data_IF_085590844804
#
_entry.id   IF_085590844804
#
_cell.length_a   1.000
_cell.length_b   1.000
_cell.length_c   1.000
_cell.angle_alpha   90.00
_cell.angle_beta   90.00
_cell.angle_gamma   90.00
#
_symmetry.space_group_name_H-M   'P 1'
#
loop_
_entity.id
_entity.type
_entity.pdbx_description
1 polymer ?
#
# COMPACT_ATOMS: atom_id res chain seq x y z
N UNK A 1 -6.98 -13.16 -16.54
CA UNK A 1 -6.60 -11.88 -15.97
C UNK A 1 -5.03 -12.34 -14.94
N UNK A 2 -4.31 -11.08 -16.02
CA UNK A 2 -2.70 -11.06 -15.34
C UNK A 2 -2.45 -11.08 -13.81
N UNK A 3 -1.61 -11.69 -12.99
CA UNK A 3 -1.94 -11.76 -11.70
C UNK A 3 -0.84 -10.00 -11.01
N UNK A 4 -0.37 -9.78 -11.95
CA UNK A 4 0.63 -8.31 -12.34
C UNK A 4 -0.56 -7.37 -11.89
N UNK A 5 -1.86 -7.14 -12.68
CA UNK A 5 -2.81 -6.34 -13.16
C UNK A 5 -3.61 -6.50 -11.63
N UNK A 6 -4.13 -7.91 -10.79
CA UNK A 6 -4.56 -8.13 -9.78
C UNK A 6 -3.75 -7.54 -8.82
N UNK A 7 -2.58 -7.76 -8.72
CA UNK A 7 -2.00 -7.08 -7.44
C UNK A 7 -1.95 -5.32 -7.41
N UNK A 8 -1.84 -5.02 -8.52
CA UNK A 8 -1.50 -3.20 -8.37
C UNK A 8 -3.09 -2.73 -7.88
N UNK A 9 -4.46 -3.52 -8.41
CA UNK A 9 -5.40 -3.39 -8.12
C UNK A 9 -5.75 -3.63 -6.88
N UNK A 10 -5.30 -4.24 -6.33
CA UNK A 10 -5.61 -4.73 -5.10
C UNK A 10 -4.36 -3.70 -3.73
N UNK A 11 -3.09 -3.76 -4.19
CA UNK A 11 -2.55 -2.60 -3.78
C UNK A 11 -2.65 -1.12 -3.48
N UNK A 12 -3.18 -0.50 -4.98
CA UNK A 12 -4.02 0.62 -4.86
C UNK A 12 -5.19 0.92 -4.27
N UNK A 13 -6.27 -0.13 -4.27
CA UNK A 13 -7.44 -0.40 -3.34
C UNK A 13 -7.20 -0.13 -1.74
N UNK A 14 -5.98 -0.88 -1.38
CA UNK A 14 -5.34 -0.45 0.19
C UNK A 14 -4.84 0.79 0.38
N UNK A 15 -4.16 1.49 -0.25
CA UNK A 15 -3.55 2.38 -0.32
C UNK A 15 -5.08 3.94 -0.24
N UNK A 16 -6.14 3.63 -1.20
CA UNK A 16 -6.97 4.45 -1.25
C UNK A 16 -7.64 3.99 0.30
N UNK A 17 -8.29 3.16 0.83
CA UNK A 17 -8.51 3.13 2.60
C UNK A 17 -7.74 4.13 3.34
N UNK A 18 -6.80 3.91 3.00
CA UNK A 18 -5.57 5.27 3.95
C UNK A 18 -6.05 6.58 4.00
N UNK A 19 -6.55 6.51 2.77
CA UNK A 19 -6.80 8.23 2.40
C UNK A 19 -8.17 8.50 3.17
N UNK A 20 -9.02 7.62 3.94
CA UNK A 20 -10.21 7.93 4.23
C UNK A 20 -10.32 8.40 5.25
N UNK A 21 -11.39 9.33 5.83
CA UNK A 21 -11.59 9.82 6.83
C UNK A 21 -11.65 8.76 8.26
N UNK A 22 -11.04 9.13 9.23
CA UNK A 22 -11.15 7.49 10.52
C UNK A 22 -9.99 6.60 10.20
N UNK A 23 -9.45 6.72 8.92
CA UNK A 23 -8.47 5.43 8.29
C UNK A 23 -7.17 5.65 9.64
N UNK A 24 -6.47 4.89 10.16
CA UNK A 24 -5.33 4.79 11.38
C UNK A 24 -4.49 3.49 10.97
N UNK A 25 -3.72 3.13 12.00
CA UNK A 25 -2.93 2.04 12.03
C UNK A 25 -3.51 0.66 11.27
N UNK A 26 -4.37 0.43 11.51
CA UNK A 26 -4.91 -0.87 10.76
C UNK A 26 -4.57 -0.75 9.37
N UNK A 27 -5.40 0.29 8.59
CA UNK A 27 -5.53 0.52 6.81
C UNK A 27 -4.12 0.78 6.73
N UNK A 28 -2.61 1.43 7.36
CA UNK A 28 -1.55 1.04 7.04
C UNK A 28 -0.81 -0.17 7.05
N UNK A 29 -0.88 -0.98 8.04
CA UNK A 29 -0.44 -2.07 7.96
C UNK A 29 -1.14 -3.50 7.22
N UNK A 30 -2.58 -2.96 6.86
CA UNK A 30 -3.09 -3.50 5.61
C UNK A 30 -2.04 -3.08 4.15
N UNK A 31 -2.12 -2.08 3.97
CA UNK A 31 -1.45 -1.63 2.99
C UNK A 31 -0.20 -2.37 2.88
N UNK A 32 1.24 -2.09 3.85
CA UNK A 32 2.22 -2.55 4.29
C UNK A 32 1.93 -4.07 3.89
N UNK A 33 1.38 -4.86 4.25
CA UNK A 33 1.35 -6.40 4.14
C UNK A 33 0.44 -6.58 2.94
N UNK A 34 -0.26 -5.89 2.28
CA UNK A 34 -0.28 -6.28 1.02
C UNK A 34 1.27 -6.21 -0.14
N UNK A 35 1.42 -5.22 -0.03
CA UNK A 35 2.82 -4.90 -0.88
C UNK A 35 3.72 -6.16 -0.78
N UNK A 36 4.03 -6.15 0.49
CA UNK A 36 5.03 -7.56 0.86
C UNK A 36 4.39 -8.37 0.79
N UNK A 37 3.04 -9.16 0.79
CA UNK A 37 3.24 -10.04 0.26
C UNK A 37 2.88 -10.63 -1.21
N UNK A 38 2.47 -9.32 -2.00
CA UNK A 38 2.97 -9.70 -3.61
C UNK A 38 4.52 -9.49 -4.06
N UNK A 39 5.33 -8.88 -3.46
CA UNK A 39 6.64 -8.89 -3.63
C UNK A 39 7.09 -9.80 -3.54
N UNK A 40 6.71 -10.67 -2.09
CA UNK A 40 7.63 -12.36 -1.28
C UNK A 40 7.15 -13.49 -2.55
N UNK A 41 5.53 -13.09 -3.24
CA UNK A 41 5.64 -14.19 -4.16
C UNK A 41 6.17 -13.40 -5.61
N UNK A 42 6.70 -12.36 -5.72
CA UNK A 42 7.44 -12.32 -6.91
C UNK A 42 6.16 -11.88 -8.27
N UNK A 43 4.87 -11.29 -7.46
CA UNK A 43 4.33 -10.94 -8.19
C UNK A 43 4.53 -9.16 -8.71
N UNK A 44 5.15 -8.42 -8.30
CA UNK A 44 5.74 -6.92 -8.36
C UNK A 44 7.16 -6.99 -8.20
N UNK A 45 8.00 -5.88 -8.52
CA UNK A 45 9.34 -5.88 -8.95
C UNK A 45 9.69 -5.08 -7.65
N UNK A 46 10.85 -5.43 -7.92
CA UNK A 46 11.32 -3.97 -6.54
C UNK A 46 11.86 -2.74 -6.82
N UNK A 47 10.92 -2.18 -7.98
CA UNK A 47 10.78 -0.83 -8.37
C UNK A 47 9.58 -0.57 -7.83
N UNK A 48 8.64 -1.36 -8.05
CA UNK A 48 7.40 -1.21 -7.59
C UNK A 48 7.12 -1.57 -5.91
N UNK A 49 7.80 -2.45 -6.01
CA UNK A 49 7.45 -2.76 -4.21
C UNK A 49 8.33 -1.21 -3.62
N UNK A 50 9.10 -0.43 -3.82
CA UNK A 50 9.79 0.41 -3.88
C UNK A 50 8.90 1.51 -3.68
N UNK A 51 8.31 1.65 -4.86
CA UNK A 51 7.47 2.79 -5.18
C UNK A 51 6.18 2.95 -4.31
N UNK A 52 5.43 1.84 -3.63
CA UNK A 52 4.18 1.70 -3.08
C UNK A 52 4.89 1.96 -1.29
N UNK A 53 5.75 1.54 -1.26
CA UNK A 53 6.46 1.39 0.35
C UNK A 53 6.37 3.77 0.43
N UNK A 54 7.10 3.84 -0.46
CA UNK A 54 7.12 5.41 -0.45
C UNK A 54 5.94 6.29 -0.69
N UNK A 55 4.88 5.63 -1.13
CA UNK A 55 3.46 6.01 -1.26
C UNK A 55 2.99 6.25 0.26
N UNK A 56 3.16 4.82 0.74
CA UNK A 56 2.10 4.43 2.15
C UNK A 56 3.44 5.29 3.17
N UNK A 57 4.22 5.64 3.23
CA UNK A 57 4.95 6.09 3.97
C UNK A 57 4.08 7.62 4.17
N UNK A 58 4.60 8.05 2.96
CA UNK A 58 3.93 9.63 2.53
C UNK A 58 2.64 10.03 3.46
N UNK A 59 1.58 8.94 3.27
CA UNK A 59 0.24 9.04 3.65
C UNK A 59 0.09 8.74 4.92
N UNK A 60 1.28 8.22 5.80
CA UNK A 60 1.07 8.13 7.09
C UNK A 60 2.23 8.97 7.70
N UNK A 61 3.02 9.77 6.96
CA UNK A 61 3.71 10.82 7.87
C UNK A 61 2.39 11.95 7.80
N UNK A 62 2.14 12.22 6.95
CA UNK A 62 0.90 13.16 6.33
C UNK A 62 -0.07 13.45 7.41
N UNK A 63 -0.76 12.21 7.68
CA UNK A 63 -1.63 11.70 8.63
C UNK A 63 -1.44 12.14 10.09
N UNK A 64 -0.09 11.86 10.45
CA UNK A 64 0.30 12.29 11.80
C UNK A 64 1.00 13.75 12.20
N UNK A 65 1.21 14.40 10.92
CA UNK A 65 1.41 15.78 10.76
C UNK A 65 0.35 16.32 11.33
N UNK A 66 -1.20 15.76 10.62
CA UNK A 66 -2.38 16.20 10.56
C UNK A 66 -3.45 15.87 11.85
N UNK A 67 -2.79 15.39 12.87
CA UNK A 67 -3.45 14.72 14.00
C UNK A 67 -3.07 15.25 15.31
#
# INVERSE_FOLDING_TARGET
MNPHSVAVRAIEAAIETMLLPGSGPVEDAKAETMVVAYFSILVIDAEEFKHYCERIRRIAVRRKEAA
#
